data_IF_046679823291
#
_entry.id   IF_046679823291
#
_cell.length_a   1.000
_cell.length_b   1.000
_cell.length_c   1.000
_cell.angle_alpha   90.00
_cell.angle_beta   90.00
_cell.angle_gamma   90.00
#
_symmetry.space_group_name_H-M   'P 1'
#
loop_
_entity.id
_entity.type
_entity.pdbx_description
1 polymer ?
#
# COMPACT_ATOMS: atom_id res chain seq x y z
N UNK A 1 -51.60 48.00 -13.79
CA UNK A 1 -50.47 48.18 -13.20
C UNK A 1 -50.65 46.72 -12.57
N UNK A 2 -49.92 45.71 -12.70
CA UNK A 2 -49.43 44.59 -12.06
C UNK A 2 -47.90 44.42 -11.24
N UNK A 3 -48.33 44.24 -10.21
CA UNK A 3 -46.90 43.97 -9.35
C UNK A 3 -46.80 42.49 -9.56
N UNK A 4 -45.65 41.85 -9.86
CA UNK A 4 -45.42 40.45 -10.02
C UNK A 4 -44.15 40.74 -8.37
N UNK A 5 -45.00 39.65 -7.28
CA UNK A 5 -43.97 39.64 -6.19
C UNK A 5 -42.93 38.40 -6.56
N UNK A 6 -41.96 38.39 -6.69
CA UNK A 6 -40.69 36.98 -6.90
C UNK A 6 -40.52 36.95 -5.78
N UNK A 7 -41.01 35.32 -5.47
CA UNK A 7 -40.52 34.67 -3.93
C UNK A 7 -39.37 34.11 -4.34
N UNK A 8 -37.57 34.69 -3.38
CA UNK A 8 -36.49 34.25 -3.38
C UNK A 8 -37.14 33.26 -2.14
N UNK A 9 -36.64 31.63 -3.38
CA UNK A 9 -36.97 29.81 -2.34
C UNK A 9 -35.03 30.07 -1.92
N UNK A 10 -34.67 30.11 -0.38
CA UNK A 10 -33.78 30.05 0.16
C UNK A 10 -33.42 28.83 0.44
N UNK A 11 -32.38 28.07 -0.66
CA UNK A 11 -31.51 26.60 -0.36
C UNK A 11 -31.22 26.67 1.26
N UNK A 12 -31.10 25.82 2.15
CA UNK A 12 -30.48 25.33 3.32
C UNK A 12 -29.68 24.33 2.72
N UNK A 13 -28.61 24.61 2.21
CA UNK A 13 -27.60 23.34 2.34
C UNK A 13 -26.83 22.91 3.34
N UNK A 14 -27.49 21.60 3.84
CA UNK A 14 -26.30 20.83 4.61
C UNK A 14 -24.85 20.65 4.59
N UNK A 15 -24.27 21.32 4.91
CA UNK A 15 -23.11 21.27 5.00
C UNK A 15 -22.93 19.52 5.86
N UNK A 16 -22.95 18.47 5.34
CA UNK A 16 -22.04 17.57 5.73
C UNK A 16 -20.63 17.69 6.06
N UNK A 17 -20.14 17.83 7.45
CA UNK A 17 -18.65 17.61 8.01
C UNK A 17 -18.51 16.57 7.01
N UNK A 18 -16.67 16.94 6.51
CA UNK A 18 -15.94 15.97 6.27
C UNK A 18 -15.22 15.43 7.27
N UNK A 19 -15.49 13.89 7.67
CA UNK A 19 -14.95 13.05 8.54
C UNK A 19 -13.26 12.49 7.67
N UNK A 20 -12.46 13.01 8.35
CA UNK A 20 -11.10 12.41 8.06
C UNK A 20 -11.04 10.87 7.69
N UNK A 21 -10.71 10.60 6.18
CA UNK A 21 -10.80 9.33 6.43
C UNK A 21 -10.05 8.65 7.32
N UNK A 22 -10.25 7.25 7.82
CA UNK A 22 -8.81 6.38 8.89
C UNK A 22 -8.10 6.39 8.16
N UNK A 23 -7.08 6.67 8.73
CA UNK A 23 -5.32 6.31 8.35
C UNK A 23 -4.92 5.03 8.90
N UNK A 24 -4.70 3.84 7.69
CA UNK A 24 -4.30 3.09 8.34
C UNK A 24 -3.01 2.53 7.94
N UNK A 25 -2.10 2.60 9.31
CA UNK A 25 -0.29 1.92 9.56
C UNK A 25 -0.36 0.89 8.63
N UNK A 26 0.93 0.75 7.76
CA UNK A 26 1.23 -0.94 7.54
C UNK A 26 1.21 -1.42 8.75
N UNK A 27 1.75 -1.17 10.07
CA UNK A 27 1.69 -1.89 10.90
C UNK A 27 1.11 -2.92 12.00
N UNK A 28 -0.44 -1.67 11.39
CA UNK A 28 -1.63 -2.43 12.52
C UNK A 28 -1.92 -4.13 11.91
N UNK A 29 -1.69 -4.29 10.39
CA UNK A 29 -2.20 -5.68 9.84
C UNK A 29 -3.89 -5.68 10.35
N UNK A 30 -3.91 -6.71 9.32
CA UNK A 30 -5.38 -7.33 8.75
C UNK A 30 -5.70 -6.14 7.48
N UNK A 31 -5.30 -5.61 7.27
CA UNK A 31 -5.37 -4.39 5.83
C UNK A 31 -5.63 -5.22 4.77
N UNK A 32 -7.14 -4.73 4.28
CA UNK A 32 -7.35 -4.84 2.63
C UNK A 32 -6.49 -3.80 1.88
N UNK A 33 -5.44 -4.14 1.19
CA UNK A 33 -4.52 -3.29 0.68
C UNK A 33 -5.19 -2.51 -0.67
N UNK A 34 -6.32 -3.00 -1.03
CA UNK A 34 -6.56 -3.01 -2.57
C UNK A 34 -8.39 -1.75 -2.05
N UNK A 35 -8.64 -2.48 -0.96
CA UNK A 35 -9.51 -1.32 -0.78
C UNK A 35 -9.22 -0.01 0.11
N UNK A 36 -8.45 -0.56 0.87
CA UNK A 36 -8.07 0.58 2.36
C UNK A 36 -6.46 1.73 1.96
N UNK A 37 -5.87 0.34 1.32
CA UNK A 37 -3.98 1.07 1.00
C UNK A 37 -3.37 1.29 2.82
N UNK A 38 -2.31 1.53 3.10
CA UNK A 38 -1.90 1.75 4.47
C UNK A 38 -0.91 2.70 3.87
N UNK A 39 -0.60 2.99 4.77
CA UNK A 39 0.70 3.93 5.14
C UNK A 39 1.77 4.06 5.99
N UNK A 40 3.01 3.79 5.13
CA UNK A 40 4.33 3.94 5.98
C UNK A 40 5.24 4.65 5.75
N UNK A 41 6.05 5.19 7.30
CA UNK A 41 6.58 6.29 7.27
C UNK A 41 6.67 6.95 8.73
N UNK A 42 7.92 7.26 8.99
CA UNK A 42 8.40 8.27 9.71
C UNK A 42 7.77 10.10 10.41
N UNK A 43 6.73 10.50 10.26
CA UNK A 43 6.39 11.24 10.37
C UNK A 43 5.64 12.38 11.52
N UNK A 44 6.40 13.26 12.15
CA UNK A 44 6.07 13.90 13.29
C UNK A 44 4.74 14.49 13.27
N UNK A 45 4.23 14.83 12.47
CA UNK A 45 2.62 14.95 12.07
C UNK A 45 1.87 14.00 12.27
N UNK A 46 2.21 12.88 12.30
CA UNK A 46 1.34 11.10 12.83
C UNK A 46 1.38 11.25 14.22
N UNK A 47 0.22 11.04 14.97
CA UNK A 47 0.03 10.52 16.25
C UNK A 47 0.61 9.24 16.25
N UNK A 48 1.44 9.86 17.71
CA UNK A 48 2.90 8.64 18.01
C UNK A 48 4.17 7.90 16.73
N UNK A 49 4.09 8.97 16.09
CA UNK A 49 5.57 9.37 15.62
C UNK A 49 5.26 8.83 13.48
N UNK A 50 4.36 8.04 13.61
CA UNK A 50 4.57 6.77 12.31
C UNK A 50 4.16 5.82 12.93
N UNK A 51 4.22 4.86 11.72
CA UNK A 51 4.62 3.34 11.71
C UNK A 51 5.96 2.43 12.50
N UNK A 52 6.87 3.39 12.28
CA UNK A 52 8.36 2.92 12.90
C UNK A 52 9.01 2.15 11.70
N UNK A 53 7.69 1.47 10.77
CA UNK A 53 8.61 0.35 10.05
C UNK A 53 9.65 0.59 8.69
N UNK A 54 9.57 2.45 8.40
CA UNK A 54 10.26 3.40 7.86
C UNK A 54 11.01 4.45 8.78
N UNK A 55 12.01 4.05 8.62
CA UNK A 55 12.54 5.79 9.26
C UNK A 55 12.93 6.44 8.55
N UNK A 56 13.78 6.60 7.10
CA UNK A 56 14.17 7.11 5.73
C UNK A 56 13.48 7.86 4.90
N UNK A 57 14.23 9.07 4.68
CA UNK A 57 13.70 10.08 3.50
C UNK A 57 13.44 9.38 2.17
N UNK A 58 14.24 8.12 2.35
CA UNK A 58 13.93 7.07 0.62
C UNK A 58 12.60 6.61 0.63
N UNK A 59 11.80 6.08 1.55
CA UNK A 59 10.51 5.18 1.59
C UNK A 59 9.54 4.79 0.08
N UNK A 60 9.35 4.40 -0.64
CA UNK A 60 8.82 4.41 -1.08
C UNK A 60 9.25 3.22 -2.62
N UNK A 61 10.46 2.90 -2.68
CA UNK A 61 10.89 2.99 -3.93
C UNK A 61 12.01 1.35 -3.76
N UNK A 62 12.49 1.27 -2.53
CA UNK A 62 13.22 0.20 -1.44
C UNK A 62 12.57 -1.08 -1.99
N UNK A 63 12.90 -2.33 -2.17
CA UNK A 63 11.49 -3.63 -2.11
C UNK A 63 11.56 -3.95 -0.95
N UNK A 64 13.03 -4.43 -0.20
CA UNK A 64 12.77 -4.93 0.90
C UNK A 64 11.61 -3.91 1.89
N UNK A 65 11.42 -3.08 2.15
CA UNK A 65 11.14 -2.22 2.86
C UNK A 65 9.66 -2.30 1.99
N UNK A 66 9.29 -2.34 0.79
CA UNK A 66 7.95 -2.09 0.09
C UNK A 66 7.23 -3.87 0.83
N UNK A 67 8.58 -4.73 0.69
CA UNK A 67 7.66 -6.32 0.81
C UNK A 67 7.39 -6.48 2.56
N UNK A 68 8.47 -5.82 3.25
CA UNK A 68 8.27 -5.64 5.01
C UNK A 68 6.74 -5.05 5.49
N UNK A 69 6.56 -3.48 4.25
CA UNK A 69 5.13 -2.72 4.57
C UNK A 69 3.88 -3.90 4.05
N UNK A 70 3.99 -4.65 2.92
CA UNK A 70 2.71 -5.37 2.97
C UNK A 70 2.57 -7.02 3.71
N UNK A 71 4.14 -7.42 4.16
CA UNK A 71 4.24 -8.61 4.85
C UNK A 71 3.09 -7.89 6.44
N UNK A 72 3.72 -6.69 6.93
CA UNK A 72 3.57 -5.93 8.10
C UNK A 72 1.26 -5.85 7.75
N UNK A 73 1.03 -5.21 6.41
CA UNK A 73 -0.36 -4.54 6.68
C UNK A 73 -1.19 -5.96 6.31
N UNK A 74 -0.52 -7.21 5.30
CA UNK A 74 -1.42 -8.16 4.88
C UNK A 74 -1.21 -10.05 5.97
N UNK A 75 -0.29 -9.85 6.64
CA UNK A 75 0.45 -11.29 7.61
C UNK A 75 1.22 -11.98 5.99
N UNK A 76 0.92 -11.66 4.33
CA UNK A 76 1.14 -12.05 3.53
C UNK A 76 2.55 -11.45 3.24
N UNK A 77 4.09 -12.69 2.77
CA UNK A 77 5.06 -12.38 2.02
C UNK A 77 4.98 -12.50 0.89
N UNK A 78 5.02 -11.51 0.20
CA UNK A 78 5.01 -11.39 -1.54
C UNK A 78 6.39 -10.88 -1.93
N UNK A 79 6.88 -11.52 -3.01
CA UNK A 79 7.47 -10.88 -3.84
C UNK A 79 7.85 -10.43 -5.03
N UNK A 80 7.98 -9.00 -4.50
CA UNK A 80 7.86 -8.23 -5.81
C UNK A 80 9.43 -7.38 -6.28
N UNK A 81 8.90 -7.01 -7.61
CA UNK A 81 10.41 -6.49 -8.41
C UNK A 81 9.64 -4.52 -8.73
N UNK A 82 10.65 -3.61 -8.94
CA UNK A 82 10.77 -2.68 -9.29
C UNK A 82 10.45 -2.30 -10.55
N UNK A 83 9.20 -2.46 -11.06
CA UNK A 83 9.43 -1.80 -12.82
C UNK A 83 9.99 -0.41 -13.33
N UNK A 84 9.50 0.23 -12.23
CA UNK A 84 9.81 1.80 -12.69
C UNK A 84 9.45 3.01 -11.49
N UNK A 85 9.90 4.04 -11.76
CA UNK A 85 9.31 5.15 -10.85
C UNK A 85 9.10 6.05 -12.16
N UNK A 86 7.87 7.26 -11.40
CA UNK A 86 7.54 8.66 -12.42
C UNK A 86 8.45 9.15 -12.36
N UNK A 87 9.46 9.35 -11.94
CA UNK A 87 10.00 10.76 -11.80
C UNK A 87 11.29 10.48 -12.68
N UNK A 88 11.87 8.82 -12.48
CA UNK A 88 12.95 7.98 -13.28
C UNK A 88 12.48 8.31 -14.55
N UNK A 89 11.61 7.29 -14.78
CA UNK A 89 11.20 6.93 -15.91
C UNK A 89 9.65 7.61 -16.82
N UNK A 90 9.86 8.61 -16.41
CA UNK A 90 8.70 9.97 -17.36
C UNK A 90 8.20 9.32 -18.32
N UNK A 91 9.13 8.69 -19.64
CA UNK A 91 8.43 7.86 -20.67
C UNK A 91 7.90 6.65 -20.40
N UNK A 92 7.77 5.83 -19.55
CA UNK A 92 7.09 4.74 -19.21
C UNK A 92 5.69 4.44 -18.48
N UNK A 93 5.37 6.03 -18.15
CA UNK A 93 4.08 6.74 -17.32
C UNK A 93 3.25 7.66 -17.72
N UNK A 94 1.85 7.87 -17.82
CA UNK A 94 1.01 8.76 -17.43
C UNK A 94 0.51 9.05 -16.32
N UNK A 95 0.96 10.37 -15.50
CA UNK A 95 0.26 10.66 -14.45
C UNK A 95 -0.10 11.99 -14.46
N UNK A 96 -1.41 12.07 -13.96
CA UNK A 96 -2.39 13.14 -13.55
C UNK A 96 -2.65 13.72 -12.43
N UNK A 97 -2.51 14.80 -11.53
CA UNK A 97 -2.32 15.24 -10.53
C UNK A 97 -1.11 15.77 -9.50
N UNK A 98 -1.42 16.03 -8.19
CA UNK A 98 -0.94 16.67 -7.38
C UNK A 98 -1.23 16.10 -5.93
N UNK A 99 -2.29 16.02 -5.45
CA UNK A 99 -2.34 15.10 -4.14
C UNK A 99 -3.19 13.70 -3.66
N UNK A 100 -4.00 14.28 -5.35
CA UNK A 100 -4.82 12.53 -5.69
C UNK A 100 -5.07 12.96 -7.32
N UNK A 101 -5.14 11.79 -8.19
CA UNK A 101 -4.57 11.50 -9.32
C UNK A 101 -5.01 10.18 -9.92
N UNK A 102 -4.88 10.32 -11.50
CA UNK A 102 -4.43 9.10 -12.29
C UNK A 102 -3.23 9.15 -12.68
N UNK A 103 -3.27 7.45 -12.97
CA UNK A 103 -1.70 7.03 -13.48
C UNK A 103 -1.99 6.05 -14.53
N UNK A 104 -1.55 6.13 -15.54
CA UNK A 104 -0.88 4.50 -16.57
C UNK A 104 -0.15 4.34 -17.18
N UNK A 105 0.24 3.15 -17.06
CA UNK A 105 1.68 2.73 -17.39
C UNK A 105 1.30 1.93 -19.16
N UNK A 106 2.50 3.10 -19.87
CA UNK A 106 1.92 2.74 -21.36
C UNK A 106 2.52 1.87 -22.01
N UNK A 107 2.91 1.24 -21.10
CA UNK A 107 3.13 -0.32 -21.75
C UNK A 107 2.21 -1.34 -21.70
N UNK A 108 0.91 -1.60 -22.71
CA UNK A 108 0.17 -2.50 -22.43
C UNK A 108 0.17 -4.23 -22.07
N UNK A 109 1.60 -4.15 -22.05
CA UNK A 109 2.09 -5.56 -22.15
C UNK A 109 2.46 -5.60 -20.01
N UNK A 110 2.21 -4.86 -19.39
CA UNK A 110 2.88 -4.79 -17.95
C UNK A 110 1.68 -4.18 -17.20
N UNK A 111 1.39 -5.45 -16.13
CA UNK A 111 0.24 -5.37 -15.54
C UNK A 111 1.34 -5.03 -13.92
N UNK A 112 0.99 -3.98 -13.18
CA UNK A 112 1.23 -3.27 -11.81
C UNK A 112 0.64 -4.06 -10.73
N UNK A 113 0.90 -4.85 -9.98
CA UNK A 113 0.27 -5.57 -8.66
C UNK A 113 0.43 -4.78 -7.61
N UNK A 114 1.44 -3.77 -7.12
CA UNK A 114 1.58 -2.65 -5.83
C UNK A 114 2.06 -1.43 -6.80
N UNK A 115 1.15 -0.64 -6.09
CA UNK A 115 1.90 0.86 -6.41
C UNK A 115 2.41 1.51 -4.88
N UNK A 116 3.62 2.32 -5.29
CA UNK A 116 4.10 3.51 -3.52
C UNK A 116 3.67 4.76 -4.21
N UNK A 117 3.03 5.45 -3.16
CA UNK A 117 2.77 6.97 -3.60
C UNK A 117 3.81 7.76 -2.49
N UNK A 118 4.80 8.30 -2.84
CA UNK A 118 5.77 8.82 -1.83
C UNK A 118 5.18 10.12 -1.70
N UNK A 119 5.22 10.66 -0.48
CA UNK A 119 4.87 12.06 -0.49
C UNK A 119 5.52 12.25 1.09
N UNK A 120 6.17 13.30 1.02
CA UNK A 120 6.81 13.72 2.13
C UNK A 120 7.81 12.58 2.76
N UNK A 121 7.90 12.33 3.78
CA UNK A 121 9.05 11.28 4.27
C UNK A 121 7.77 10.22 4.52
N UNK A 122 7.10 9.97 3.95
CA UNK A 122 6.09 8.40 4.04
C UNK A 122 5.88 8.22 2.80
N UNK A 123 5.10 7.04 2.37
CA UNK A 123 4.42 6.30 1.50
C UNK A 123 3.35 5.75 1.95
N UNK A 124 2.06 6.07 0.48
CA UNK A 124 1.08 5.55 0.60
C UNK A 124 1.77 3.96 -0.02
N UNK A 125 0.84 2.96 0.37
CA UNK A 125 0.94 1.52 -0.46
C UNK A 125 -0.33 0.72 -0.79
N UNK A 126 -0.61 0.73 -2.05
CA UNK A 126 -1.67 0.03 -2.58
C UNK A 126 -1.53 -1.32 -3.44
N UNK A 127 -2.44 -2.14 -2.98
CA UNK A 127 -2.61 -3.34 -3.93
C UNK A 127 -3.20 -2.72 -5.41
N UNK A 128 -3.18 -3.15 -6.64
CA UNK A 128 -3.83 -2.54 -7.24
C UNK A 128 -4.42 -3.18 -8.38
N UNK A 129 -3.97 -4.72 -7.95
CA UNK A 129 -4.45 -6.13 -8.66
C UNK A 129 -4.23 -6.38 -10.12
N UNK A 130 -2.74 -6.10 -10.51
CA UNK A 130 -2.56 -6.72 -12.15
C UNK A 130 -3.20 -5.27 -12.63
N UNK A 131 -2.70 -4.38 -12.82
CA UNK A 131 -3.75 -3.30 -13.91
C UNK A 131 -2.44 -2.48 -14.75
N UNK A 132 -2.85 -1.79 -15.10
CA UNK A 132 -2.34 -0.97 -16.37
C UNK A 132 -2.49 0.47 -15.85
N UNK A 133 -3.94 0.67 -15.22
CA UNK A 133 -4.09 2.18 -15.45
C UNK A 133 -4.68 2.23 -13.67
N UNK A 134 -4.93 3.09 -13.06
CA UNK A 134 -5.48 3.16 -11.47
C UNK A 134 -6.12 4.80 -11.12
N UNK A 135 -5.77 4.67 -9.77
CA UNK A 135 -6.07 6.01 -9.25
C UNK A 135 -5.01 6.03 -8.10
N UNK A 136 -4.59 7.61 -7.65
CA UNK A 136 -3.79 7.32 -6.47
C UNK A 136 -4.13 8.34 -5.62
N UNK A 137 -3.95 8.41 -4.39
CA UNK A 137 -3.84 9.47 -3.24
C UNK A 137 -3.14 9.66 -2.35
N UNK A 138 -2.76 10.68 -1.66
CA UNK A 138 -1.62 10.97 -0.71
C UNK A 138 -2.59 11.50 0.52
N UNK A 139 -3.94 11.44 0.29
CA UNK A 139 -4.71 11.42 1.52
C UNK A 139 -4.37 10.65 2.87
N UNK A 140 -4.14 10.89 3.71
CA UNK A 140 -3.46 10.36 5.51
C UNK A 140 -2.38 10.76 5.39
N UNK A 141 -1.74 10.41 4.48
CA UNK A 141 -0.12 11.26 4.39
C UNK A 141 0.32 12.62 4.92
N UNK A 142 0.70 12.91 6.23
CA UNK A 142 0.92 14.51 6.60
C UNK A 142 2.19 14.74 6.82
N UNK A 143 2.13 16.24 6.67
CA UNK A 143 3.35 17.27 6.34
C UNK A 143 2.79 18.23 7.39
N UNK A 144 3.90 18.91 8.31
CA UNK A 144 3.97 20.28 8.68
C UNK A 144 2.47 21.10 9.05
N UNK A 145 2.04 20.11 10.22
CA UNK A 145 0.76 20.56 11.05
C UNK A 145 -0.70 20.03 9.87
N UNK A 146 -0.12 19.26 10.13
CA UNK A 146 -1.42 17.88 9.43
C UNK A 146 -1.53 18.06 8.02
N UNK A 147 -1.16 19.14 7.41
CA UNK A 147 -1.41 19.20 5.56
C UNK A 147 -0.88 18.08 5.26
N UNK A 148 -1.94 17.71 3.97
CA UNK A 148 -1.90 16.30 3.18
C UNK A 148 -0.99 17.22 1.75
N UNK A 149 0.20 16.68 1.57
CA UNK A 149 1.50 16.70 1.00
C UNK A 149 1.40 16.09 -0.33
N UNK A 150 1.69 16.75 -1.53
CA UNK A 150 1.71 16.22 -2.72
C UNK A 150 2.51 15.29 -2.84
N UNK A 151 2.54 14.17 -4.03
CA UNK A 151 3.06 13.01 -4.40
C UNK A 151 4.40 13.31 -5.04
N UNK A 152 5.32 13.15 -4.88
CA UNK A 152 7.02 12.93 -4.99
C UNK A 152 7.17 11.94 -6.47
N UNK A 153 6.62 11.34 -6.34
CA UNK A 153 6.92 9.83 -7.46
C UNK A 153 6.03 8.69 -7.04
N UNK A 154 5.42 8.05 -7.73
CA UNK A 154 4.72 6.87 -7.84
C UNK A 154 6.10 5.97 -8.43
N UNK A 155 5.99 4.97 -7.40
CA UNK A 155 7.11 3.69 -7.90
C UNK A 155 6.09 2.35 -8.04
N UNK A 156 5.89 1.73 -9.09
CA UNK A 156 5.62 0.82 -9.80
C UNK A 156 5.91 -0.70 -9.93
N UNK A 157 5.25 -1.64 -8.75
CA UNK A 157 5.51 -2.88 -8.76
C UNK A 157 4.68 -4.06 -9.56
N UNK A 158 6.25 -4.95 -10.34
CA UNK A 158 5.02 -6.51 -10.90
C UNK A 158 5.52 -7.30 -9.38
N UNK A 159 4.52 -8.21 -9.61
CA UNK A 159 4.69 -9.21 -8.93
C UNK A 159 4.38 -10.52 -9.45
N UNK A 160 5.07 -11.77 -8.90
CA UNK A 160 4.09 -13.18 -9.73
C UNK A 160 2.49 -13.41 -9.67
N UNK A 161 1.88 -13.64 -11.22
CA UNK A 161 0.52 -13.36 -10.73
C UNK A 161 0.14 -14.86 -10.47
N UNK A 162 0.71 -15.83 -9.62
CA UNK A 162 0.87 -16.93 -9.15
C UNK A 162 1.22 -16.80 -7.62
N UNK A 163 0.64 -15.96 -6.32
CA UNK A 163 0.82 -16.31 -5.24
C UNK A 163 0.04 -17.91 -5.08
N UNK A 164 1.06 -19.25 -5.25
CA UNK A 164 0.86 -20.02 -4.75
C UNK A 164 0.85 -20.76 -3.26
N UNK A 165 0.15 -20.20 -2.85
CA UNK A 165 0.20 -20.79 -1.10
C UNK A 165 1.19 -21.44 -0.97
N UNK A 166 2.50 -21.70 -0.80
CA UNK A 166 2.73 -22.83 0.06
C UNK A 166 2.44 -23.19 0.80
N UNK A 167 1.19 -24.76 1.10
CA UNK A 167 0.91 -25.26 1.84
C UNK A 167 1.34 -25.23 2.99
N UNK A 168 1.97 -24.41 4.30
CA UNK A 168 2.84 -24.64 5.52
C UNK A 168 1.99 -26.18 6.19
N UNK A 169 0.99 -26.77 6.11
CA UNK A 169 0.70 -27.86 7.02
C UNK A 169 1.93 -28.52 6.84
N UNK A 170 2.68 -29.53 5.23
CA UNK A 170 2.67 -30.42 4.98
C UNK A 170 4.21 -30.27 5.82
N UNK A 171 4.65 -29.39 5.58
CA UNK A 171 6.24 -29.31 6.12
C UNK A 171 6.71 -29.75 7.63
N UNK A 172 5.80 -28.88 8.54
CA UNK A 172 5.18 -29.43 9.97
C UNK A 172 5.80 -30.98 9.91
N UNK A 173 4.49 -31.57 9.24
CA UNK A 173 4.46 -32.71 9.08
C UNK A 173 5.71 -33.41 8.89
N UNK A 174 6.49 -33.49 8.01
CA UNK A 174 7.31 -33.83 7.64
C UNK A 174 8.44 -33.37 8.36
N UNK A 175 9.01 -32.53 8.93
CA UNK A 175 9.76 -32.10 9.76
C UNK A 175 9.54 -33.47 11.49
N UNK A 176 8.47 -33.78 11.97
CA UNK A 176 8.00 -33.97 13.09
C UNK A 176 8.40 -35.49 12.76
N UNK A 177 7.83 -36.18 11.29
CA UNK A 177 7.79 -37.48 10.69
C UNK A 177 9.42 -37.67 10.54
N UNK A 178 10.16 -37.09 9.86
CA UNK A 178 11.75 -36.89 9.92
C UNK A 178 12.92 -37.27 11.28
N UNK A 179 12.20 -36.22 12.42
CA UNK A 179 12.53 -36.69 13.40
C UNK A 179 12.28 -37.99 14.39
N UNK A 180 10.79 -37.69 14.02
CA UNK A 180 10.39 -39.71 14.91
C UNK A 180 11.30 -40.85 14.14
N UNK A 181 11.59 -40.75 13.17
CA UNK A 181 12.18 -41.30 12.42
C UNK A 181 13.54 -41.83 12.64
N UNK A 182 14.41 -40.66 13.06
CA UNK A 182 15.85 -40.72 13.78
C UNK A 182 16.21 -41.54 15.17
N UNK A 183 14.76 -40.48 15.69
CA UNK A 183 14.70 -41.19 16.78
C UNK A 183 14.47 -43.02 17.23
N UNK A 184 13.47 -43.55 16.09
CA UNK A 184 13.17 -44.74 15.78
C UNK A 184 14.67 -45.70 15.48
N UNK A 185 15.44 -45.30 14.68
CA UNK A 185 16.80 -45.84 14.16
C UNK A 185 17.97 -46.22 15.55
N UNK A 186 17.62 -45.09 16.15
CA UNK A 186 18.78 -44.83 17.43
C UNK A 186 18.56 -45.95 18.53
N UNK A 187 17.05 -46.26 18.06
CA UNK A 187 16.58 -47.06 19.68
C UNK A 187 17.14 -48.56 18.99
N UNK A 188 16.83 -48.97 17.58
CA UNK A 188 17.28 -50.29 17.04
C UNK A 188 18.55 -50.63 17.58
N UNK A 189 20.06 -49.96 17.49
CA UNK A 189 21.08 -49.64 17.42
C UNK A 189 21.57 -50.28 18.78
N UNK A 190 20.62 -50.34 19.79
CA UNK A 190 20.63 -50.73 21.51
C UNK A 190 20.05 -51.83 21.92
N UNK A 191 20.00 -52.56 20.54
CA UNK A 191 19.10 -54.04 21.15
C UNK A 191 19.64 -55.32 20.23
#
# INVERSE_FOLDING_TARGET
MYVAAAAATLLIGTLSAASAAPVYYCSNGGIDLAADGCISGDSKAYPGGGDGLYDNAGGGDDEASVEAAILAATGIFVDISLYGKSDANAGLFSIAGSTSGTWDVLDDLINIAYITVKAANSFALYDVGFVNSGSFSTLGILNNGGQQPGYSHISFWTAPESLTSVPVPAAGWLLIAGMGGFAAMKRRKKA
#
